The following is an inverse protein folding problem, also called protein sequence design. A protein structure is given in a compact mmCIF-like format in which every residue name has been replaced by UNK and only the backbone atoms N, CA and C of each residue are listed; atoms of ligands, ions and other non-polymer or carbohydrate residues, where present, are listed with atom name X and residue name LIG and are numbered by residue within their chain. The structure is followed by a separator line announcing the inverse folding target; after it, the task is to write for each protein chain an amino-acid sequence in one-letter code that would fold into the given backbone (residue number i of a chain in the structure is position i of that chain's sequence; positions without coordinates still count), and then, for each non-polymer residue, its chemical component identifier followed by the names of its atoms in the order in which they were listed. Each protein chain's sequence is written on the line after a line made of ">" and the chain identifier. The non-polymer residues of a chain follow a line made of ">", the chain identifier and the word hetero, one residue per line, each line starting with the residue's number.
data_IF_569111174066
#
_entry.id   IF_569111174066
#
_cell.length_a   1.000
_cell.length_b   1.000
_cell.length_c   1.000
_cell.angle_alpha   90.00
_cell.angle_beta   90.00
_cell.angle_gamma   90.00
#
_symmetry.space_group_name_H-M   'P 1'
#
loop_
_entity.id
_entity.type
_entity.pdbx_description
1 polymer ?
#
# COMPACT_ATOMS: atom_id res chain seq x y z
N UNK A 1 -3.68 -4.17 17.29
CA UNK A 1 -3.89 -4.04 15.79
C UNK A 1 -3.93 -2.40 15.02
N UNK A 2 -3.33 -1.87 14.26
CA UNK A 2 -3.35 -0.52 13.69
C UNK A 2 -3.75 -0.89 12.31
N UNK A 3 -4.84 -0.32 11.76
CA UNK A 3 -4.85 -0.27 10.26
C UNK A 3 -4.71 1.14 9.65
N UNK A 4 -4.05 0.77 8.89
CA UNK A 4 -3.18 2.08 8.13
C UNK A 4 -4.23 2.12 6.78
N UNK A 5 -4.72 3.11 6.51
CA UNK A 5 -5.74 3.51 5.44
C UNK A 5 -4.71 4.64 4.53
N UNK A 6 -4.33 3.84 3.50
CA UNK A 6 -4.36 4.51 2.06
C UNK A 6 -4.54 5.15 0.93
N UNK A 7 -5.21 5.94 0.76
CA UNK A 7 -6.07 6.78 -0.75
C UNK A 7 -4.62 6.96 -1.32
N UNK A 8 -5.32 6.72 -2.39
CA UNK A 8 -4.01 7.07 -3.95
C UNK A 8 -4.45 7.30 -4.90
N UNK A 9 -4.07 8.28 -5.54
CA UNK A 9 -4.48 8.57 -6.85
C UNK A 9 -3.26 9.21 -8.00
N UNK A 10 -3.30 8.07 -8.97
CA UNK A 10 -1.85 9.00 -9.85
C UNK A 10 -0.18 8.86 -9.13
N UNK A 11 0.01 7.99 -8.03
CA UNK A 11 0.69 7.81 -7.45
C UNK A 11 2.17 6.93 -7.20
N UNK A 12 2.16 6.58 -8.84
CA UNK A 12 3.35 5.85 -8.97
C UNK A 12 4.74 5.93 -8.76
N UNK A 13 5.01 7.34 -8.72
CA UNK A 13 6.47 7.84 -8.13
C UNK A 13 6.81 7.29 -6.54
N UNK A 14 5.55 7.18 -5.97
CA UNK A 14 5.68 7.18 -4.60
C UNK A 14 5.05 6.33 -3.32
N UNK A 15 4.15 5.49 -4.04
CA UNK A 15 3.35 4.71 -3.39
C UNK A 15 4.36 3.16 -2.93
N UNK A 16 5.54 2.92 -3.87
CA UNK A 16 6.22 2.02 -3.39
C UNK A 16 7.03 2.28 -2.23
N UNK A 17 7.16 3.58 -1.97
CA UNK A 17 8.28 4.17 -1.17
C UNK A 17 7.29 4.29 0.54
N UNK A 18 6.03 4.86 0.24
CA UNK A 18 4.90 4.45 1.62
C UNK A 18 4.67 3.01 1.54
N UNK A 19 4.34 2.21 0.71
CA UNK A 19 4.23 0.27 1.69
C UNK A 19 5.09 0.22 1.78
N UNK A 20 6.68 0.21 1.65
CA UNK A 20 7.72 0.20 2.36
C UNK A 20 7.78 0.42 4.12
N UNK A 21 7.52 1.79 3.59
CA UNK A 21 7.53 2.16 5.37
C UNK A 21 6.73 1.68 6.32
N UNK A 22 5.14 1.20 5.83
CA UNK A 22 3.98 0.47 6.40
C UNK A 22 4.90 -0.67 6.78
N UNK A 23 5.13 -1.98 6.30
CA UNK A 23 5.19 -2.74 6.05
C UNK A 23 6.92 -2.97 7.32
N UNK A 24 7.67 -1.75 7.17
CA UNK A 24 8.76 -1.69 8.15
C UNK A 24 8.30 -1.19 9.64
N UNK A 25 7.06 -1.25 10.24
CA UNK A 25 6.79 -0.31 10.96
C UNK A 25 7.02 -1.77 12.41
N UNK A 26 7.63 -1.08 13.74
CA UNK A 26 7.59 -1.79 14.51
C UNK A 26 6.17 -2.27 15.56
N UNK A 27 5.11 -1.83 15.01
CA UNK A 27 4.12 -1.88 15.90
C UNK A 27 3.55 -3.15 15.42
N UNK A 28 3.40 -4.01 16.24
CA UNK A 28 2.49 -5.56 16.46
C UNK A 28 1.59 -5.51 15.02
N UNK A 29 0.50 -5.89 15.12
CA UNK A 29 -0.43 -6.17 14.75
C UNK A 29 -0.71 -4.87 13.52
N UNK A 30 -0.16 -4.94 11.76
CA UNK A 30 -0.60 -3.73 11.30
C UNK A 30 -1.83 -4.33 9.94
N UNK A 31 -2.61 -3.80 10.01
CA UNK A 31 -3.40 -4.32 8.52
C UNK A 31 -3.10 -2.84 7.56
N UNK A 32 -2.66 -3.35 6.35
CA UNK A 32 -2.54 -1.70 5.07
C UNK A 32 -3.50 -1.91 4.45
N UNK A 33 -4.40 -1.08 4.40
CA UNK A 33 -5.26 -0.79 3.22
C UNK A 33 -5.50 0.42 2.46
N UNK A 34 -5.23 -0.21 0.73
CA UNK A 34 -5.04 0.57 0.39
C UNK A 34 -5.86 1.39 -1.08
N UNK A 35 -6.22 2.69 -1.05
CA UNK A 35 -7.67 3.10 -1.78
C UNK A 35 -6.99 3.70 -3.39
N UNK A 36 -7.36 2.70 -4.37
CA UNK A 36 -7.51 3.42 -5.51
C UNK A 36 -8.29 4.28 -5.82
N UNK A 37 -8.06 5.96 -6.41
CA UNK A 37 -8.92 6.66 -6.84
C UNK A 37 -9.33 6.42 -8.67
N UNK A 38 -9.04 5.07 -8.87
CA UNK A 38 -9.04 5.27 -10.56
C UNK A 38 -7.89 5.88 -11.08
N UNK A 39 -6.33 5.21 -10.60
CA UNK A 39 -5.21 5.83 -11.33
C UNK A 39 -4.44 5.44 -12.27
N UNK A 40 -4.65 6.03 -13.74
CA UNK A 40 -3.98 5.60 -15.03
C UNK A 40 -2.59 5.55 -15.36
N UNK A 41 -1.84 5.33 -13.96
CA UNK A 41 -0.41 5.18 -14.00
C UNK A 41 0.03 3.97 -13.45
N UNK A 42 1.24 3.86 -13.34
CA UNK A 42 1.63 2.57 -12.71
C UNK A 42 1.34 2.02 -11.19
N UNK A 43 0.91 3.01 -10.65
CA UNK A 43 0.28 3.03 -9.38
C UNK A 43 -0.38 1.61 -8.80
N UNK A 44 -1.40 1.07 -9.70
CA UNK A 44 -2.53 -0.32 -9.43
C UNK A 44 -1.57 -1.60 -9.54
N UNK A 45 -0.54 -1.15 -10.55
CA UNK A 45 0.49 -2.91 -10.34
C UNK A 45 1.26 -2.62 -9.36
N UNK A 46 1.81 -1.29 -8.87
CA UNK A 46 2.72 -1.53 -7.46
C UNK A 46 2.08 -2.09 -7.07
N UNK A 47 0.63 -1.38 -6.73
CA UNK A 47 0.18 -2.30 -5.51
C UNK A 47 -0.19 -3.73 -5.27
N UNK A 48 -0.77 -4.32 -6.39
CA UNK A 48 -1.14 -5.75 -6.47
C UNK A 48 0.15 -6.58 -6.46
N UNK A 49 1.84 -6.18 -6.52
CA UNK A 49 2.61 -6.85 -6.85
C UNK A 49 2.73 -6.69 -5.11
N UNK A 50 2.66 -6.08 -4.51
CA UNK A 50 2.64 -5.96 -2.83
C UNK A 50 2.03 -6.62 -2.22
N UNK A 51 0.82 -6.57 -2.43
CA UNK A 51 -0.57 -7.58 -2.00
C UNK A 51 -0.27 -9.13 -2.45
N UNK A 52 0.58 -9.28 -3.27
CA UNK A 52 0.47 -10.91 -4.12
C UNK A 52 1.63 -11.43 -2.85
N UNK A 53 2.70 -10.63 -2.21
CA UNK A 53 3.37 -10.70 -1.51
C UNK A 53 3.21 -10.75 0.33
N UNK A 54 2.45 -9.73 0.74
CA UNK A 54 2.31 -9.20 1.99
C UNK A 54 0.92 -9.83 2.00
N UNK A 55 0.35 -10.61 2.83
CA UNK A 55 -1.11 -10.91 2.83
C UNK A 55 -1.99 -9.77 3.91
N UNK A 56 -1.54 -9.01 4.69
CA UNK A 56 -1.65 -7.97 5.23
C UNK A 56 -2.23 -6.69 4.62
N UNK A 57 -1.87 -6.83 2.92
CA UNK A 57 -1.99 -5.56 2.38
C UNK A 57 -3.23 -6.03 1.57
N UNK A 58 -4.16 -5.07 1.83
CA UNK A 58 -5.51 -4.93 1.26
C UNK A 58 -5.79 -3.97 -0.21
#
# INVERSE_FOLDING_TARGET
>A
MISVITPVYNGESFIESCIKVVIEQNCGDVEHIIVDGGSQDGTVTIIKQYAEKYPHIR
#
